data_IF_218582739755
#
_entry.id   IF_218582739755
#
_cell.length_a   1.000
_cell.length_b   1.000
_cell.length_c   1.000
_cell.angle_alpha   90.00
_cell.angle_beta   90.00
_cell.angle_gamma   90.00
#
_symmetry.space_group_name_H-M   'P 1'
#
loop_
_entity.id
_entity.type
_entity.pdbx_description
1 polymer ?
#
# COMPACT_ATOMS: atom_id res chain seq x y z
N UNK A 1 -41.89 10.16 8.28
CA UNK A 1 -41.36 8.86 8.28
C UNK A 1 -39.71 8.40 8.44
N UNK A 2 -38.98 8.21 9.05
CA UNK A 2 -37.50 7.68 9.07
C UNK A 2 -37.57 6.71 8.34
N UNK A 3 -37.62 5.95 7.25
CA UNK A 3 -37.23 4.91 6.57
C UNK A 3 -36.05 4.47 7.15
N UNK A 4 -35.94 3.40 7.70
CA UNK A 4 -34.61 2.82 8.59
C UNK A 4 -34.11 2.66 7.57
N UNK A 5 -32.99 4.13 7.03
CA UNK A 5 -31.57 3.27 6.25
C UNK A 5 -30.74 2.27 7.29
N UNK A 6 -31.19 0.91 6.58
CA UNK A 6 -30.45 -0.37 6.74
C UNK A 6 -28.76 -0.24 6.74
N UNK A 7 -28.23 0.87 5.58
CA UNK A 7 -27.08 0.85 5.40
C UNK A 7 -26.56 2.61 5.49
N UNK A 8 -25.59 2.90 6.78
CA UNK A 8 -25.40 3.73 6.98
C UNK A 8 -23.36 3.62 6.95
N UNK A 9 -22.85 4.37 6.68
CA UNK A 9 -21.38 5.07 6.56
C UNK A 9 -20.82 4.45 7.82
N UNK A 10 -21.83 5.17 8.89
CA UNK A 10 -21.55 4.20 10.61
C UNK A 10 -21.44 3.27 10.54
N UNK A 11 -22.19 2.47 9.96
CA UNK A 11 -22.57 1.29 10.48
C UNK A 11 -21.64 0.26 10.33
N UNK A 12 -21.40 0.87 8.46
CA UNK A 12 -20.29 -0.05 7.95
C UNK A 12 -19.12 0.48 8.54
N UNK A 13 -18.33 1.24 9.31
CA UNK A 13 -17.29 1.69 10.08
C UNK A 13 -17.54 0.94 11.34
N UNK A 14 -18.73 0.78 11.92
CA UNK A 14 -18.54 0.06 13.23
C UNK A 14 -18.41 -1.34 12.91
N UNK A 15 -18.89 -2.02 11.66
CA UNK A 15 -18.65 -3.34 11.23
C UNK A 15 -17.20 -3.67 10.72
N UNK A 16 -16.61 -2.57 10.53
CA UNK A 16 -15.41 -2.89 10.03
C UNK A 16 -14.03 -2.67 11.29
N UNK A 17 -14.59 -1.89 12.41
CA UNK A 17 -13.41 -1.63 13.72
C UNK A 17 -12.92 -2.78 14.13
N UNK A 18 -13.49 -4.12 14.02
CA UNK A 18 -12.63 -5.36 14.36
C UNK A 18 -12.09 -5.25 13.81
N UNK A 19 -11.38 -4.87 12.95
CA UNK A 19 -10.26 -4.85 11.41
C UNK A 19 -8.94 -4.40 11.62
N UNK A 20 -9.28 -3.22 12.48
CA UNK A 20 -8.34 -1.94 12.69
C UNK A 20 -7.55 -3.08 13.89
N UNK A 21 -8.67 -3.19 14.67
CA UNK A 21 -7.62 -4.30 15.77
C UNK A 21 -6.54 -5.61 15.41
N UNK A 22 -7.49 -6.35 13.88
CA UNK A 22 -6.80 -7.71 13.77
C UNK A 22 -5.55 -7.44 13.28
N UNK A 23 -5.52 -5.69 12.70
CA UNK A 23 -4.16 -5.59 12.23
C UNK A 23 -3.25 -5.07 13.14
N UNK A 24 -3.54 -4.33 13.94
CA UNK A 24 -3.02 -4.36 15.48
C UNK A 24 -2.48 -5.34 15.75
N UNK A 25 -2.64 -6.46 16.49
CA UNK A 25 -2.23 -7.46 16.78
C UNK A 25 -1.27 -8.64 15.38
N UNK A 26 -2.06 -8.24 14.38
CA UNK A 26 -0.75 -8.88 13.45
C UNK A 26 0.40 -7.86 13.22
N UNK A 27 0.74 -6.65 13.59
CA UNK A 27 1.60 -6.30 13.41
C UNK A 27 2.68 -6.75 15.27
N UNK A 28 1.60 -6.85 15.86
CA UNK A 28 2.29 -6.95 17.26
C UNK A 28 2.73 -8.14 16.90
N UNK A 29 2.37 -9.45 15.88
CA UNK A 29 2.88 -10.79 16.77
C UNK A 29 3.98 -10.63 16.07
N UNK A 30 4.78 -10.04 15.05
CA UNK A 30 5.45 -9.49 14.19
C UNK A 30 6.85 -9.21 15.13
N UNK A 31 6.66 -8.16 16.10
CA UNK A 31 7.19 -7.11 16.93
C UNK A 31 7.79 -8.43 17.73
N UNK A 32 6.58 -9.47 18.87
CA UNK A 32 6.95 -10.05 19.57
C UNK A 32 8.15 -11.30 18.88
N UNK A 33 8.16 -11.57 17.70
CA UNK A 33 8.81 -12.90 17.39
C UNK A 33 10.09 -11.93 16.93
N UNK A 34 10.72 -10.70 16.64
CA UNK A 34 11.60 -10.10 16.70
C UNK A 34 12.21 -10.32 18.36
N UNK A 35 11.33 -9.81 19.32
CA UNK A 35 12.20 -10.23 20.65
C UNK A 35 12.55 -11.94 20.93
N UNK A 36 11.66 -12.39 20.38
CA UNK A 36 11.96 -14.02 20.74
C UNK A 36 13.16 -14.33 20.14
N UNK A 37 13.72 -13.51 18.77
CA UNK A 37 15.37 -13.80 18.09
C UNK A 37 16.29 -13.23 18.95
N UNK A 38 15.91 -11.79 19.62
CA UNK A 38 17.04 -11.62 20.52
C UNK A 38 16.72 -11.89 21.68
N UNK A 39 16.01 -12.29 22.44
CA UNK A 39 16.06 -13.38 23.60
C UNK A 39 16.96 -14.79 23.30
N UNK A 40 16.64 -15.75 22.15
CA UNK A 40 17.48 -16.49 21.40
C UNK A 40 18.68 -16.04 21.44
N UNK A 41 18.94 -15.29 20.89
CA UNK A 41 20.98 -14.96 20.81
C UNK A 41 21.20 -14.78 21.99
N UNK A 42 21.06 -14.20 22.62
CA UNK A 42 21.28 -14.00 24.12
C UNK A 42 21.53 -15.40 25.11
N UNK A 43 20.54 -15.97 24.98
CA UNK A 43 20.36 -17.55 25.67
C UNK A 43 21.91 -17.88 25.06
N UNK A 44 22.43 -18.10 23.69
CA UNK A 44 23.09 -18.97 22.86
C UNK A 44 24.39 -18.20 23.37
N UNK A 45 24.82 -16.90 23.46
CA UNK A 45 25.57 -16.57 24.31
C UNK A 45 26.27 -16.90 25.40
N UNK A 46 25.28 -16.88 26.35
CA UNK A 46 25.31 -17.23 27.80
C UNK A 46 25.20 -18.82 28.19
N UNK A 47 24.86 -20.05 27.33
CA UNK A 47 24.99 -21.12 28.18
C UNK A 47 25.93 -21.70 26.88
N UNK A 48 26.54 -22.95 27.13
CA UNK A 48 27.31 -23.70 26.57
C UNK A 48 26.99 -24.95 26.65
N UNK A 49 25.86 -25.47 27.07
CA UNK A 49 25.55 -27.07 27.03
C UNK A 49 24.65 -27.26 25.89
N UNK A 50 24.88 -28.03 24.81
CA UNK A 50 24.35 -28.11 23.59
C UNK A 50 23.14 -28.91 23.54
N UNK A 51 22.59 -29.72 24.77
CA UNK A 51 21.06 -30.25 24.81
C UNK A 51 20.02 -29.46 25.33
N UNK A 52 20.57 -28.50 26.14
CA UNK A 52 20.14 -26.87 26.50
C UNK A 52 19.39 -26.31 25.24
N UNK A 53 20.82 -25.83 24.27
CA UNK A 53 20.48 -25.35 22.94
C UNK A 53 19.65 -25.69 21.87
N UNK A 54 19.74 -27.09 21.78
CA UNK A 54 19.20 -27.63 20.92
C UNK A 54 17.44 -27.48 21.17
N UNK A 55 17.53 -27.98 22.74
CA UNK A 55 16.19 -27.16 22.96
C UNK A 55 15.37 -26.07 22.70
N UNK A 56 16.34 -25.15 22.87
CA UNK A 56 15.72 -23.63 22.50
C UNK A 56 15.63 -23.52 20.92
N UNK A 57 16.45 -24.22 20.06
CA UNK A 57 16.34 -24.45 18.57
C UNK A 57 15.14 -24.69 18.23
N UNK A 58 14.85 -26.20 18.57
CA UNK A 58 13.23 -26.96 18.53
C UNK A 58 12.17 -25.98 19.04
N UNK A 59 11.64 -25.38 20.18
CA UNK A 59 11.35 -24.23 20.72
C UNK A 59 11.26 -23.34 19.79
N UNK A 60 12.25 -22.74 19.19
CA UNK A 60 12.37 -21.20 18.30
C UNK A 60 11.62 -21.65 16.94
N UNK A 61 12.37 -23.07 16.41
CA UNK A 61 11.44 -23.17 14.82
C UNK A 61 10.04 -23.17 15.33
N UNK A 62 9.48 -23.97 16.29
CA UNK A 62 7.83 -24.35 16.57
C UNK A 62 7.08 -22.52 16.72
N UNK A 63 8.13 -21.79 17.16
CA UNK A 63 7.49 -20.38 17.50
C UNK A 63 7.23 -19.63 16.01
N UNK A 64 8.10 -20.46 15.37
CA UNK A 64 8.64 -19.19 13.77
C UNK A 64 7.38 -20.16 12.63
N UNK A 65 7.09 -21.68 13.04
CA UNK A 65 6.31 -22.08 12.67
C UNK A 65 4.87 -21.27 12.63
N UNK A 66 4.07 -21.29 13.82
CA UNK A 66 3.30 -20.78 14.39
C UNK A 66 3.14 -19.61 14.13
N UNK A 67 3.98 -18.55 13.86
CA UNK A 67 3.53 -17.27 13.80
C UNK A 67 3.33 -16.76 12.51
N UNK A 68 3.74 -17.67 11.37
CA UNK A 68 4.21 -17.94 10.05
C UNK A 68 2.41 -18.05 9.37
N UNK A 69 1.88 -18.98 10.15
CA UNK A 69 0.29 -19.50 9.73
C UNK A 69 -0.47 -18.62 10.50
N UNK A 70 -0.22 -18.30 11.62
CA UNK A 70 -1.18 -17.00 12.21
C UNK A 70 -0.96 -15.95 11.15
N UNK A 71 0.28 -15.39 10.97
CA UNK A 71 0.24 -14.34 9.95
C UNK A 71 -0.21 -14.28 8.53
N UNK A 72 0.03 -15.97 8.07
CA UNK A 72 -0.88 -15.73 6.91
C UNK A 72 -2.19 -15.74 7.25
N UNK A 73 -3.34 -16.26 7.73
CA UNK A 73 -4.14 -16.76 8.14
C UNK A 73 -5.00 -14.83 8.54
N UNK A 74 -4.30 -14.43 9.23
CA UNK A 74 -4.69 -12.72 9.94
C UNK A 74 -4.45 -12.19 8.60
N UNK A 75 -3.60 -12.23 7.59
CA UNK A 75 -3.55 -11.31 6.22
C UNK A 75 -4.63 -11.82 5.53
N UNK A 76 -4.86 -13.16 5.02
CA UNK A 76 -5.95 -13.56 4.03
C UNK A 76 -7.38 -13.11 5.16
N UNK A 77 -7.19 -13.10 5.87
CA UNK A 77 -9.09 -12.83 6.65
C UNK A 77 -8.71 -11.55 6.38
N UNK A 78 -7.48 -10.54 6.84
CA UNK A 78 -7.18 -9.11 6.56
C UNK A 78 -8.16 -8.67 5.01
N UNK A 79 -7.57 -8.89 3.91
CA UNK A 79 -7.84 -9.13 2.80
C UNK A 79 -9.48 -9.42 2.75
N UNK A 80 -9.84 -10.49 2.89
CA UNK A 80 -11.23 -10.95 2.42
C UNK A 80 -11.84 -9.54 3.13
N UNK A 81 -11.68 -8.90 4.00
CA UNK A 81 -12.81 -8.45 4.93
C UNK A 81 -12.29 -7.21 4.48
N UNK A 82 -11.58 -6.40 3.76
CA UNK A 82 -11.21 -5.32 3.14
C UNK A 82 -11.96 -4.89 1.57
N UNK A 83 -12.14 -6.17 1.15
CA UNK A 83 -12.53 -6.54 -0.09
C UNK A 83 -14.13 -6.52 -0.07
N UNK A 84 -14.61 -6.69 1.51
CA UNK A 84 -16.03 -6.91 1.58
C UNK A 84 -16.85 -5.38 1.87
N UNK A 85 -15.26 -5.00 3.03
CA UNK A 85 -16.20 -3.17 3.41
C UNK A 85 -16.02 -2.42 1.83
N UNK A 86 -15.16 -2.46 0.94
CA UNK A 86 -15.16 -1.71 -0.22
C UNK A 86 -16.69 -1.92 -1.02
N UNK A 87 -16.91 -3.23 -1.29
CA UNK A 87 -18.24 -3.49 -1.55
C UNK A 87 -19.62 -3.12 -0.89
N UNK A 88 -19.45 -2.91 0.51
CA UNK A 88 -20.46 -2.14 1.27
C UNK A 88 -20.15 -1.15 0.93
N UNK A 89 -19.07 -0.39 0.54
CA UNK A 89 -19.08 1.24 0.22
C UNK A 89 -19.52 1.76 -0.78
N UNK A 90 -19.05 0.59 -1.93
CA UNK A 90 -19.68 1.18 -2.70
C UNK A 90 -20.76 0.47 -3.30
N UNK A 91 -21.54 -0.40 -3.10
CA UNK A 91 -23.33 -0.49 -3.21
C UNK A 91 -23.77 1.33 -2.15
N UNK A 92 -23.35 1.30 -1.29
CA UNK A 92 -24.19 2.40 -0.46
C UNK A 92 -23.79 3.57 -1.43
N UNK A 93 -22.38 4.00 -2.27
CA UNK A 93 -22.45 5.49 -2.94
C UNK A 93 -23.62 4.58 -4.21
N UNK A 94 -23.58 3.77 -4.90
CA UNK A 94 -24.67 3.31 -6.00
C UNK A 94 -26.27 3.88 -5.36
N UNK A 95 -26.48 3.47 -4.80
CA UNK A 95 -27.89 3.38 -3.97
C UNK A 95 -28.27 5.19 -4.02
N UNK A 96 -26.60 5.79 -2.94
CA UNK A 96 -27.00 7.16 -2.71
C UNK A 96 -27.11 7.93 -4.05
N UNK A 97 -26.10 7.01 -5.39
CA UNK A 97 -26.24 8.09 -6.42
C UNK A 97 -27.58 8.12 -6.58
N UNK A 98 -28.39 7.03 -7.48
CA UNK A 98 -29.39 6.62 -8.18
C UNK A 98 -30.53 7.29 -6.89
N UNK A 99 -30.97 7.54 -6.02
CA UNK A 99 -31.50 8.12 -5.36
C UNK A 99 -31.54 9.57 -5.35
N UNK A 100 -30.09 10.51 -5.67
CA UNK A 100 -29.79 11.68 -5.90
C UNK A 100 -30.48 11.95 -7.21
N UNK A 101 -30.23 10.96 -8.51
CA UNK A 101 -30.75 11.23 -9.64
C UNK A 101 -32.26 11.42 -10.07
N UNK A 102 -32.77 11.33 -9.30
CA UNK A 102 -34.04 10.51 -8.91
C UNK A 102 -34.43 11.79 -8.11
N UNK A 103 -33.94 13.03 -7.15
CA UNK A 103 -34.39 14.02 -7.02
C UNK A 103 -34.73 15.11 -8.13
N UNK A 104 -36.09 15.77 -8.62
CA UNK A 104 -35.98 17.09 -9.07
C UNK A 104 -35.75 18.14 -8.18
N UNK A 105 -35.18 18.67 -8.32
CA UNK A 105 -34.54 20.10 -7.47
C UNK A 105 -35.33 21.35 -8.68
N UNK A 106 -36.19 21.91 -7.12
CA UNK A 106 -36.67 23.70 -7.76
C UNK A 106 -35.30 24.22 -8.25
N UNK A 107 -35.09 25.06 -8.76
CA UNK A 107 -34.15 26.19 -9.16
C UNK A 107 -33.71 26.76 -8.00
N UNK A 108 -34.96 27.41 -7.31
CA UNK A 108 -34.17 27.82 -5.98
C UNK A 108 -33.67 26.61 -5.18
N UNK A 109 -33.60 25.77 -4.59
CA UNK A 109 -32.92 25.04 -3.87
C UNK A 109 -31.54 24.14 -4.96
N UNK A 110 -31.59 24.66 -5.79
CA UNK A 110 -30.60 23.85 -6.92
C UNK A 110 -29.12 25.27 -6.61
N UNK A 111 -30.07 26.60 -6.67
CA UNK A 111 -29.10 28.01 -6.10
C UNK A 111 -28.27 27.65 -4.96
N UNK A 112 -29.78 27.44 -3.76
CA UNK A 112 -28.78 27.35 -2.48
C UNK A 112 -27.83 26.42 -2.16
N UNK A 113 -28.18 24.96 -3.06
CA UNK A 113 -27.07 24.06 -2.82
C UNK A 113 -25.90 24.78 -3.44
N UNK A 114 -25.90 24.86 -4.69
CA UNK A 114 -24.58 25.57 -5.35
C UNK A 114 -23.86 26.19 -5.06
N UNK A 115 -24.32 27.92 -4.04
CA UNK A 115 -24.09 28.55 -3.21
C UNK A 115 -23.17 27.96 -2.08
N UNK A 116 -23.96 27.09 -1.49
CA UNK A 116 -23.52 26.36 -0.21
C UNK A 116 -21.99 25.41 -0.50
N UNK A 117 -22.01 24.51 -2.17
CA UNK A 117 -21.26 23.49 -2.30
C UNK A 117 -19.70 25.17 -2.94
N UNK A 118 -20.31 26.43 -3.41
CA UNK A 118 -19.15 27.04 -3.64
C UNK A 118 -18.40 27.62 -2.34
N UNK A 119 -19.12 28.37 -1.30
CA UNK A 119 -18.88 28.73 -0.36
C UNK A 119 -17.69 27.72 0.35
N UNK A 120 -18.14 26.58 0.73
CA UNK A 120 -17.29 25.42 1.03
C UNK A 120 -16.25 24.87 0.64
N UNK A 121 -15.51 25.42 -0.65
CA UNK A 121 -15.10 24.97 -1.94
C UNK A 121 -15.71 23.54 -2.08
N UNK A 122 -16.22 23.00 -1.96
CA UNK A 122 -17.18 21.44 -2.33
C UNK A 122 -17.27 22.39 -4.39
N UNK A 123 -16.63 22.64 -5.07
CA UNK A 123 -16.80 22.84 -6.63
C UNK A 123 -16.46 21.94 -6.80
N UNK A 124 -17.38 20.66 -6.91
CA UNK A 124 -17.28 19.55 -7.84
C UNK A 124 -17.36 19.75 -9.06
N UNK A 125 -16.55 20.34 -9.58
CA UNK A 125 -16.30 20.17 -10.84
C UNK A 125 -16.49 18.86 -11.94
N UNK A 126 -17.58 18.14 -12.88
CA UNK A 126 -17.50 17.12 -13.22
C UNK A 126 -16.13 17.18 -14.29
N UNK A 127 -15.16 16.78 -12.98
CA UNK A 127 -13.79 16.20 -14.00
C UNK A 127 -14.48 14.87 -13.76
N UNK A 128 -14.11 14.20 -14.64
CA UNK A 128 -14.41 12.47 -14.94
C UNK A 128 -13.55 12.04 -13.86
N UNK A 129 -12.85 12.44 -12.79
CA UNK A 129 -11.83 12.08 -12.08
C UNK A 129 -11.67 13.15 -11.09
N UNK A 130 -12.16 13.62 -9.62
CA UNK A 130 -11.23 14.24 -8.51
C UNK A 130 -11.01 13.28 -7.80
N UNK A 131 -10.02 13.03 -7.42
CA UNK A 131 -9.72 12.11 -6.26
C UNK A 131 -9.34 13.33 -5.36
N UNK A 132 -10.68 13.55 -3.75
CA UNK A 132 -9.83 14.52 -3.17
C UNK A 132 -9.65 13.56 -2.17
N UNK A 133 -8.39 13.44 -2.03
CA UNK A 133 -7.17 12.69 -1.15
C UNK A 133 -7.07 13.88 -0.13
N UNK A 134 -7.00 13.77 0.99
CA UNK A 134 -6.86 14.55 2.32
C UNK A 134 -5.49 14.58 2.38
N UNK A 135 -4.49 15.88 2.25
CA UNK A 135 -3.23 15.51 2.29
C UNK A 135 -2.50 15.10 3.06
N UNK A 136 -2.02 13.94 3.17
CA UNK A 136 -1.19 13.01 4.15
C UNK A 136 -0.08 14.27 4.50
N UNK A 137 -0.09 14.18 6.12
CA UNK A 137 0.73 14.92 6.87
C UNK A 137 2.00 14.26 6.59
N UNK A 138 3.29 14.96 7.07
CA UNK A 138 4.35 14.21 6.80
C UNK A 138 4.65 12.82 7.23
N UNK A 139 4.21 12.98 8.78
CA UNK A 139 4.24 11.64 9.34
C UNK A 139 3.71 10.00 8.90
N UNK A 140 2.30 10.40 8.29
CA UNK A 140 1.62 9.41 7.40
C UNK A 140 2.07 9.26 6.56
N UNK A 141 3.17 10.07 5.68
CA UNK A 141 3.96 9.52 4.39
C UNK A 141 4.91 8.41 4.43
N UNK A 142 5.51 8.54 6.15
CA UNK A 142 6.75 7.98 5.99
C UNK A 142 6.20 6.39 6.94
N UNK A 143 4.73 6.33 7.47
CA UNK A 143 4.14 5.03 7.97
C UNK A 143 3.84 4.52 6.80
N UNK A 144 3.29 5.57 5.82
CA UNK A 144 2.85 4.37 4.44
C UNK A 144 4.41 4.05 3.64
N UNK A 145 5.48 5.03 3.84
CA UNK A 145 7.00 4.20 3.44
C UNK A 145 7.44 3.30 3.91
N UNK A 146 6.98 2.70 4.69
CA UNK A 146 7.14 1.79 6.26
C UNK A 146 6.37 0.91 5.13
N UNK A 147 5.42 0.55 5.56
CA UNK A 147 4.54 -0.06 5.06
C UNK A 147 4.79 -0.55 4.09
N UNK A 148 4.66 0.04 3.06
CA UNK A 148 5.48 -0.30 1.67
C UNK A 148 6.65 -0.93 1.34
N UNK A 149 7.53 -0.89 2.09
CA UNK A 149 8.82 -1.43 2.30
C UNK A 149 8.25 -2.66 3.02
N UNK A 150 7.46 -3.20 3.53
CA UNK A 150 7.42 -4.65 4.13
C UNK A 150 6.10 -5.01 3.31
N UNK A 151 5.35 -4.43 1.79
CA UNK A 151 4.57 -4.68 0.96
C UNK A 151 5.31 -5.84 0.04
N UNK A 152 5.03 -7.09 -0.14
CA UNK A 152 5.70 -8.21 -1.06
C UNK A 152 5.18 -7.62 -2.73
N UNK A 153 4.32 -7.13 -3.18
CA UNK A 153 3.56 -6.94 -4.14
C UNK A 153 3.98 -5.31 -4.68
N UNK A 154 4.22 -4.44 -3.58
CA UNK A 154 5.16 -3.19 -3.83
C UNK A 154 6.52 -3.53 -4.30
N UNK A 155 7.28 -4.35 -3.43
CA UNK A 155 8.57 -4.32 -3.87
C UNK A 155 8.65 -5.42 -5.62
N UNK A 156 7.13 -6.23 -5.45
CA UNK A 156 7.66 -6.64 -6.97
C UNK A 156 7.76 -5.97 -7.57
N UNK A 157 6.60 -4.80 -7.78
CA UNK A 157 5.99 -3.43 -8.85
C UNK A 157 7.62 -2.68 -8.89
N UNK A 158 7.97 -2.77 -7.72
CA UNK A 158 9.85 -1.89 -7.81
C UNK A 158 10.65 -2.42 -8.47
N UNK A 159 10.61 -3.67 -8.23
CA UNK A 159 11.81 -4.76 -9.40
C UNK A 159 11.39 -4.24 -10.44
N UNK A 160 10.29 -4.32 -11.12
CA UNK A 160 9.43 -4.80 -12.19
C UNK A 160 9.81 -2.86 -12.53
N UNK A 161 9.38 -1.85 -12.00
CA UNK A 161 10.03 -0.37 -12.84
C UNK A 161 11.36 -0.08 -12.81
N UNK A 162 12.27 -0.84 -12.00
CA UNK A 162 13.47 -0.74 -11.51
C UNK A 162 14.39 -1.82 -13.45
N UNK A 163 13.70 -2.88 -13.31
CA UNK A 163 13.99 -3.36 -14.75
C UNK A 163 13.37 -2.44 -16.15
N UNK A 164 12.05 -2.02 -15.84
CA UNK A 164 11.93 -1.13 -16.90
C UNK A 164 12.82 0.12 -17.13
N UNK A 165 13.60 1.02 -16.11
CA UNK A 165 14.25 2.02 -16.39
C UNK A 165 15.45 1.30 -16.68
N UNK A 166 15.92 0.24 -15.87
CA UNK A 166 17.41 -0.14 -16.87
C UNK A 166 17.02 -0.62 -18.71
N UNK A 167 16.02 -0.96 -19.02
CA UNK A 167 15.57 -1.36 -20.37
C UNK A 167 15.60 -0.02 -20.97
N UNK A 168 14.74 1.47 -20.35
CA UNK A 168 14.83 2.51 -21.38
C UNK A 168 16.21 3.15 -21.30
N UNK A 169 17.33 3.16 -19.91
CA UNK A 169 18.50 3.71 -20.31
C UNK A 169 19.22 2.92 -21.49
N UNK A 170 19.31 1.30 -21.74
CA UNK A 170 19.72 0.83 -22.57
C UNK A 170 19.07 1.37 -23.79
N UNK A 171 18.09 1.57 -24.21
CA UNK A 171 17.42 1.82 -25.79
C UNK A 171 17.45 3.18 -26.00
N UNK A 172 17.68 3.89 -24.79
CA UNK A 172 18.46 5.15 -25.59
C UNK A 172 19.71 5.34 -25.41
N UNK A 173 20.86 4.84 -24.69
CA UNK A 173 22.44 4.54 -24.89
C UNK A 173 21.86 4.13 -26.34
N UNK A 174 21.60 3.30 -26.92
CA UNK A 174 21.32 2.21 -28.20
C UNK A 174 21.12 3.35 -29.45
N UNK A 175 20.00 4.34 -29.19
CA UNK A 175 20.21 5.43 -30.18
C UNK A 175 21.06 6.39 -29.95
N UNK A 176 21.79 6.69 -28.85
CA UNK A 176 22.67 7.92 -29.06
C UNK A 176 24.13 7.50 -29.70
N UNK A 177 24.41 5.99 -29.15
CA UNK A 177 25.29 4.95 -30.04
C UNK A 177 24.88 5.03 -31.43
N UNK A 178 24.01 5.17 -32.13
CA UNK A 178 23.99 4.98 -33.47
C UNK A 178 23.76 6.51 -34.11
N UNK A 179 23.67 7.47 -33.80
CA UNK A 179 23.98 8.94 -33.88
C UNK A 179 25.44 9.17 -34.15
N UNK A 180 26.09 8.02 -33.80
CA UNK A 180 27.76 7.98 -33.75
C UNK A 180 28.17 8.05 -35.85
N UNK A 181 29.00 8.30 -36.09
CA UNK A 181 29.25 8.07 -37.32
C UNK A 181 30.14 7.33 -37.60
N UNK A 182 30.06 6.26 -38.88
CA UNK A 182 30.45 4.98 -38.73
C UNK A 182 32.09 5.10 -39.11
N UNK A 183 32.45 5.56 -38.68
CA UNK A 183 34.11 6.53 -39.53
C UNK A 183 34.77 6.86 -38.04
N UNK A 184 34.00 6.75 -36.79
CA UNK A 184 34.41 7.06 -35.49
C UNK A 184 35.47 6.31 -34.71
N UNK A 185 36.17 6.37 -34.57
CA UNK A 185 37.42 5.58 -33.97
C UNK A 185 36.52 4.30 -32.31
N UNK A 186 36.42 3.33 -32.77
CA UNK A 186 35.77 2.21 -31.99
C UNK A 186 35.69 2.43 -30.15
N UNK A 187 37.42 3.05 -29.47
CA UNK A 187 37.81 3.18 -28.37
C UNK A 187 36.65 4.71 -27.86
N UNK A 188 36.95 5.83 -28.55
CA UNK A 188 35.70 6.57 -28.33
C UNK A 188 34.36 6.32 -28.50
N UNK A 189 33.82 5.35 -29.10
CA UNK A 189 32.55 5.05 -28.51
C UNK A 189 32.32 4.01 -27.80
N UNK A 190 32.87 3.43 -27.02
CA UNK A 190 33.54 2.48 -26.10
C UNK A 190 33.34 4.08 -24.62
N UNK A 191 34.51 4.81 -24.78
CA UNK A 191 34.42 5.55 -23.70
C UNK A 191 33.18 6.35 -23.48
N UNK A 192 31.81 6.82 -24.62
CA UNK A 192 31.23 7.20 -24.59
C UNK A 192 30.20 6.54 -23.47
N UNK A 193 29.77 5.11 -24.29
CA UNK A 193 28.73 3.99 -23.15
C UNK A 193 29.32 3.97 -21.72
N UNK A 194 30.47 4.15 -21.53
CA UNK A 194 31.29 4.02 -20.11
C UNK A 194 30.75 5.29 -19.14
N UNK A 195 30.58 6.41 -19.97
CA UNK A 195 30.32 7.96 -19.36
C UNK A 195 28.75 8.05 -19.15
N UNK A 196 27.89 7.41 -20.36
CA UNK A 196 26.92 7.32 -20.06
C UNK A 196 26.07 6.85 -19.24
N UNK A 197 26.94 5.42 -19.01
CA UNK A 197 26.19 4.57 -17.69
C UNK A 197 27.10 5.30 -16.68
N UNK A 198 27.57 5.82 -16.37
CA UNK A 198 28.25 6.54 -15.06
C UNK A 198 28.11 7.73 -14.71
N UNK A 199 26.70 7.96 -15.76
CA UNK A 199 26.23 9.67 -15.45
C UNK A 199 24.70 9.33 -14.65
N UNK A 200 24.31 8.13 -14.74
CA UNK A 200 22.70 8.07 -14.36
C UNK A 200 22.78 6.92 -12.73
#
# INVERSE_FOLDING_TARGET
MKENQVFDLEKIRDLTSSIDMLQARAHQLTEQSKKVETWKQSVIESFSEEKFLSQIDIISDLLITVRNKLQKIANENIGRFLNFQEGLIRKYKEINQQKLKKLKLDEEALRRIGLFLIENRKICKFIHKISYTPSLEISQWFEILDSLQENSLFLIIMKKVELYRKNLIKVKLKIEISKIPKDTEPSLAKEYEKAFLSSI
#
